data_IF_475000187219
#
_entry.id   IF_475000187219
#
_cell.length_a   1.000
_cell.length_b   1.000
_cell.length_c   1.000
_cell.angle_alpha   90.00
_cell.angle_beta   90.00
_cell.angle_gamma   90.00
#
_symmetry.space_group_name_H-M   'P 1'
#
loop_
_entity.id
_entity.type
_entity.pdbx_description
1 polymer ?
#
# COMPACT_ATOMS: atom_id res chain seq x y z
N UNK A 1 17.28 -20.67 -26.63
CA UNK A 1 16.03 -21.46 -25.87
C UNK A 1 16.95 -21.68 -24.48
N UNK A 2 16.79 -20.57 -23.77
CA UNK A 2 17.64 -21.05 -22.15
C UNK A 2 16.30 -21.16 -21.12
N UNK A 3 15.93 -21.68 -20.89
CA UNK A 3 14.56 -22.02 -19.63
C UNK A 3 15.15 -22.10 -18.02
N UNK A 4 14.46 -20.73 -17.54
CA UNK A 4 14.59 -20.53 -16.29
C UNK A 4 14.16 -21.63 -15.12
N UNK A 5 13.78 -22.76 -15.84
CA UNK A 5 12.73 -23.17 -15.27
C UNK A 5 13.43 -24.68 -14.11
N UNK A 6 14.32 -24.96 -14.16
CA UNK A 6 15.06 -26.16 -13.59
C UNK A 6 15.69 -26.32 -12.23
N UNK A 7 15.62 -25.31 -11.54
CA UNK A 7 16.39 -25.04 -10.12
C UNK A 7 15.43 -24.79 -9.09
N UNK A 8 14.00 -24.61 -8.93
CA UNK A 8 12.86 -24.52 -7.34
C UNK A 8 12.61 -25.64 -7.93
N UNK A 9 11.63 -26.65 -6.70
CA UNK A 9 10.73 -27.49 -6.35
C UNK A 9 8.83 -27.04 -6.46
N UNK A 10 8.61 -27.84 -7.71
CA UNK A 10 7.38 -27.16 -7.79
C UNK A 10 6.46 -27.29 -6.18
N UNK A 11 5.99 -26.20 -6.23
CA UNK A 11 4.63 -26.10 -5.37
C UNK A 11 3.43 -25.35 -6.19
N UNK A 12 2.75 -26.40 -5.95
CA UNK A 12 1.16 -26.26 -6.95
C UNK A 12 0.15 -24.53 -6.57
N UNK A 13 0.83 -24.08 -5.32
CA UNK A 13 0.27 -22.93 -5.39
C UNK A 13 0.60 -21.79 -5.85
N UNK A 14 1.68 -21.80 -6.78
CA UNK A 14 1.85 -20.60 -7.47
C UNK A 14 1.98 -20.68 -8.97
N UNK A 15 1.61 -21.69 -9.67
CA UNK A 15 1.39 -21.92 -11.05
C UNK A 15 0.65 -20.57 -11.65
N UNK A 16 -0.42 -20.06 -11.02
CA UNK A 16 -0.82 -19.07 -11.28
C UNK A 16 -0.78 -17.98 -11.80
N UNK A 17 0.33 -17.55 -10.64
CA UNK A 17 0.78 -16.21 -10.91
C UNK A 17 1.87 -16.42 -12.35
N UNK A 18 2.28 -17.62 -12.19
CA UNK A 18 3.54 -17.42 -13.92
C UNK A 18 2.83 -17.81 -14.85
N UNK A 19 1.43 -18.40 -15.16
CA UNK A 19 0.92 -18.76 -16.17
C UNK A 19 0.25 -17.05 -16.58
N UNK A 20 0.07 -16.00 -15.66
CA UNK A 20 -0.62 -14.98 -15.58
C UNK A 20 0.17 -14.29 -16.37
N UNK A 21 1.36 -14.12 -15.79
CA UNK A 21 2.70 -13.15 -15.95
C UNK A 21 3.11 -13.96 -17.77
N UNK A 22 3.43 -15.09 -17.93
CA UNK A 22 3.45 -15.63 -19.74
C UNK A 22 2.54 -15.01 -20.46
N UNK A 23 1.30 -15.61 -20.08
CA UNK A 23 0.50 -14.34 -20.83
C UNK A 23 -0.40 -13.44 -21.46
N UNK A 24 1.19 -12.43 -20.23
CA UNK A 24 1.65 -10.87 -20.45
C UNK A 24 2.65 -10.81 -21.62
N UNK A 25 3.33 -11.33 -21.02
CA UNK A 25 4.70 -11.62 -22.10
C UNK A 25 4.20 -12.43 -23.22
N UNK A 26 3.37 -12.92 -23.71
CA UNK A 26 3.26 -13.59 -25.11
C UNK A 26 2.00 -12.73 -25.48
N UNK A 27 1.47 -11.55 -25.30
CA UNK A 27 0.63 -10.74 -26.02
C UNK A 27 -0.58 -11.33 -26.27
N UNK A 28 -0.90 -12.92 -25.79
CA UNK A 28 -2.21 -13.30 -26.20
C UNK A 28 -3.35 -12.63 -25.07
N UNK A 29 -4.49 -12.06 -25.95
CA UNK A 29 -5.77 -11.14 -25.44
C UNK A 29 -6.39 -12.73 -25.01
N UNK A 30 -6.63 -12.69 -23.88
CA UNK A 30 -8.22 -13.86 -23.43
C UNK A 30 -9.06 -13.20 -24.23
N UNK A 31 -9.57 -13.94 -25.77
CA UNK A 31 -10.97 -13.79 -26.24
C UNK A 31 -11.57 -15.27 -25.52
N UNK A 32 -11.63 -15.51 -24.57
CA UNK A 32 -12.59 -16.36 -24.39
C UNK A 32 -13.62 -15.92 -23.38
N UNK A 33 -13.63 -14.40 -22.80
CA UNK A 33 -14.48 -13.96 -21.55
C UNK A 33 -15.88 -13.81 -22.16
N UNK A 34 -16.60 -14.62 -23.20
CA UNK A 34 -17.59 -13.71 -24.16
C UNK A 34 -18.75 -14.24 -23.18
N UNK A 35 -18.87 -14.47 -21.90
CA UNK A 35 -20.20 -14.92 -20.77
C UNK A 35 -21.18 -13.50 -20.70
N UNK A 36 -22.20 -13.35 -21.58
CA UNK A 36 -23.24 -12.44 -21.50
C UNK A 36 -23.59 -11.53 -20.29
N UNK A 37 -23.92 -10.48 -19.84
CA UNK A 37 -24.46 -10.30 -18.24
C UNK A 37 -24.61 -8.47 -18.95
N UNK A 38 -25.51 -7.87 -19.49
CA UNK A 38 -26.29 -6.91 -19.99
C UNK A 38 -26.99 -6.55 -18.54
N UNK A 39 -26.10 -5.48 -17.67
CA UNK A 39 -27.24 -5.95 -16.22
C UNK A 39 -26.73 -3.77 -16.11
N UNK A 40 -27.64 -2.62 -16.61
CA UNK A 40 -27.91 -1.16 -15.66
C UNK A 40 -27.59 -1.40 -14.74
N UNK A 41 -26.24 -0.47 -14.10
CA UNK A 41 -26.13 0.47 -13.10
C UNK A 41 -27.03 1.09 -12.61
N UNK A 42 -27.62 0.79 -11.55
CA UNK A 42 -28.69 1.54 -11.00
C UNK A 42 -28.43 1.34 -9.63
N UNK A 43 -27.72 1.95 -8.81
CA UNK A 43 -27.34 2.43 -7.42
C UNK A 43 -28.73 1.38 -6.35
N UNK A 44 -28.33 0.93 -6.06
CA UNK A 44 -29.18 0.09 -4.66
C UNK A 44 -28.10 -0.32 -3.40
N UNK A 45 -28.78 -0.17 -2.35
CA UNK A 45 -27.70 -0.10 -1.55
C UNK A 45 -26.69 -1.24 -1.11
N UNK A 46 -27.16 -2.52 -1.58
CA UNK A 46 -26.55 -3.95 -1.75
C UNK A 46 -24.86 -3.56 -1.65
N UNK A 47 -24.52 -2.30 -2.73
CA UNK A 47 -23.30 -2.30 -3.10
C UNK A 47 -22.29 -1.21 -2.25
N UNK A 48 -23.42 -0.87 -0.94
CA UNK A 48 -22.34 0.33 0.36
C UNK A 48 -22.16 -1.07 1.39
N UNK A 49 -22.81 -2.27 1.26
CA UNK A 49 -22.69 -3.35 2.24
C UNK A 49 -21.19 -4.26 1.92
N UNK A 50 -20.79 -3.77 0.77
CA UNK A 50 -19.86 -5.21 0.43
C UNK A 50 -18.28 -4.22 0.32
N UNK A 51 -18.70 -3.13 0.42
CA UNK A 51 -17.33 -1.93 0.47
C UNK A 51 -16.65 -1.37 2.01
N UNK A 52 -17.30 -1.58 2.93
CA UNK A 52 -16.91 -1.83 4.20
C UNK A 52 -16.06 -3.10 4.69
N UNK A 53 -16.07 -4.74 4.17
CA UNK A 53 -15.13 -5.41 4.38
C UNK A 53 -14.07 -5.29 3.43
N UNK A 54 -13.86 -4.57 2.13
CA UNK A 54 -12.60 -4.50 1.74
C UNK A 54 -11.82 -3.02 2.59
N UNK A 55 -12.21 -2.20 2.58
CA UNK A 55 -11.80 -0.84 3.53
C UNK A 55 -11.58 -1.57 4.69
N UNK A 56 -11.46 -2.51 5.42
CA UNK A 56 -11.28 -3.45 6.38
C UNK A 56 -10.17 -3.85 6.01
N UNK A 57 -10.24 -4.93 4.96
CA UNK A 57 -8.45 -5.47 4.67
C UNK A 57 -7.87 -4.55 4.21
N UNK A 58 -7.90 -3.40 3.47
CA UNK A 58 -6.88 -2.07 3.34
C UNK A 58 -6.58 -1.60 4.52
N UNK A 59 -7.43 -1.52 5.44
CA UNK A 59 -7.13 -0.82 6.41
C UNK A 59 -6.07 -2.02 7.92
N UNK A 60 -6.43 -3.18 7.62
CA UNK A 60 -5.87 -4.08 7.83
C UNK A 60 -4.78 -3.97 7.92
N UNK A 61 -4.09 -4.18 6.29
CA UNK A 61 -2.74 -4.21 5.82
C UNK A 61 -1.51 -2.95 5.99
N UNK A 62 -2.10 -2.29 6.22
CA UNK A 62 -1.69 -0.80 6.53
C UNK A 62 -1.42 -0.70 8.10
N UNK A 63 -2.06 -1.62 9.41
CA UNK A 63 -1.98 -1.84 10.43
C UNK A 63 -0.85 -2.81 10.78
N UNK A 64 -0.67 -3.47 9.64
CA UNK A 64 0.18 -4.65 10.13
C UNK A 64 1.81 -4.63 8.62
N UNK A 65 1.84 -3.64 8.15
CA UNK A 65 2.65 -2.63 7.85
C UNK A 65 3.36 -1.83 9.16
N UNK A 66 2.08 -0.98 9.26
CA UNK A 66 3.01 0.05 10.84
C UNK A 66 3.52 -0.85 11.40
N UNK A 67 2.92 -1.71 12.53
CA UNK A 67 3.06 -2.36 13.17
C UNK A 67 4.08 -3.28 12.97
N UNK A 68 4.56 -3.59 12.42
CA UNK A 68 6.26 -4.38 11.86
C UNK A 68 6.98 -3.57 12.00
N UNK A 69 6.97 -2.30 11.30
CA UNK A 69 7.89 -1.31 11.02
C UNK A 69 7.97 -0.65 12.32
N UNK A 70 7.06 0.11 12.56
CA UNK A 70 7.56 0.50 14.77
C UNK A 70 8.23 -0.99 15.12
N UNK A 71 8.13 -2.37 15.51
CA UNK A 71 9.29 -3.10 15.78
C UNK A 71 10.31 -3.01 15.24
N UNK A 72 10.39 -2.95 13.86
CA UNK A 72 11.74 -2.69 13.55
C UNK A 72 12.50 -1.52 14.29
N UNK A 73 12.11 -0.16 13.67
CA UNK A 73 12.65 0.75 14.20
C UNK A 73 13.00 1.09 15.76
N UNK A 74 11.58 0.54 16.78
CA UNK A 74 11.98 0.03 18.07
C UNK A 74 13.25 -0.39 18.45
N UNK A 75 13.29 -1.72 17.97
CA UNK A 75 15.23 -2.31 18.17
C UNK A 75 15.78 -1.74 17.91
N UNK A 76 15.82 -1.14 16.31
CA UNK A 76 16.87 0.02 15.70
C UNK A 76 17.14 1.11 17.15
N UNK A 77 16.44 1.91 17.55
CA UNK A 77 16.64 2.64 18.57
C UNK A 77 16.85 2.39 20.12
N UNK A 78 16.33 1.38 20.45
CA UNK A 78 16.92 0.45 21.23
C UNK A 78 19.07 -0.23 21.48
N UNK A 79 19.33 -0.27 20.40
CA UNK A 79 20.67 -0.65 19.99
C UNK A 79 21.24 0.97 20.02
N UNK A 80 20.85 1.94 20.09
CA UNK A 80 21.28 2.99 20.00
C UNK A 80 21.08 3.71 21.46
N UNK A 81 21.84 4.28 22.60
CA UNK A 81 21.47 5.42 23.86
C UNK A 81 21.15 6.50 23.22
N UNK A 82 21.32 7.23 22.17
CA UNK A 82 21.10 8.80 21.99
C UNK A 82 19.41 9.03 21.62
N UNK A 83 19.23 7.45 21.19
CA UNK A 83 17.62 7.75 20.35
C UNK A 83 16.42 7.42 21.93
N UNK A 84 16.91 7.33 22.95
CA UNK A 84 15.66 6.90 23.89
C UNK A 84 15.15 7.66 23.99
N UNK A 85 15.00 9.47 23.41
CA UNK A 85 13.58 10.35 23.56
C UNK A 85 12.50 10.03 23.14
N UNK A 86 13.08 9.24 21.68
CA UNK A 86 11.76 8.82 20.28
C UNK A 86 11.52 7.51 21.35
N UNK A 87 12.17 6.79 21.71
CA UNK A 87 11.27 5.45 21.98
C UNK A 87 10.13 5.95 23.13
N UNK A 88 9.89 7.31 23.34
CA UNK A 88 9.61 7.25 24.82
C UNK A 88 8.13 7.64 23.96
N UNK A 89 8.10 8.78 22.82
CA UNK A 89 7.38 9.43 21.91
C UNK A 89 6.54 8.54 21.49
N UNK A 90 7.03 7.32 20.44
CA UNK A 90 6.84 6.06 19.82
C UNK A 90 6.00 5.23 20.62
N UNK A 91 6.47 4.91 22.22
CA UNK A 91 5.75 4.08 23.41
C UNK A 91 3.47 5.02 23.51
N UNK A 92 4.31 5.81 23.49
CA UNK A 92 2.69 7.07 24.16
C UNK A 92 1.63 7.19 23.14
N UNK A 93 2.27 6.77 21.77
CA UNK A 93 1.64 6.72 20.80
C UNK A 93 0.90 5.73 20.11
N UNK A 94 1.28 4.95 20.64
CA UNK A 94 0.78 3.21 20.25
C UNK A 94 -0.48 2.90 21.36
N UNK A 95 -0.59 3.68 22.12
CA UNK A 95 -2.07 2.93 23.51
C UNK A 95 -3.15 3.40 22.92
N UNK A 96 -2.95 4.49 21.91
CA UNK A 96 -4.89 4.95 21.72
C UNK A 96 -5.24 5.17 20.34
N UNK A 97 -3.78 5.64 19.26
CA UNK A 97 -4.25 5.89 18.45
C UNK A 97 -3.79 4.48 17.21
N UNK A 98 -3.88 3.31 18.06
CA UNK A 98 -3.91 2.31 17.04
C UNK A 98 -5.39 1.93 16.64
N UNK A 99 -6.57 1.60 17.44
CA UNK A 99 -7.67 1.48 16.86
C UNK A 99 -7.97 2.34 16.29
N UNK A 100 -7.79 3.58 17.11
CA UNK A 100 -8.48 5.25 16.10
C UNK A 100 -8.25 4.69 14.68
N UNK A 101 -6.94 4.69 14.08
CA UNK A 101 -6.26 4.78 13.03
C UNK A 101 -6.78 3.96 11.78
N UNK A 102 -7.26 1.92 12.98
CA UNK A 102 -7.74 1.17 11.80
C UNK A 102 -9.52 1.91 11.47
N UNK A 103 -10.06 2.55 12.58
CA UNK A 103 -11.46 2.59 12.14
C UNK A 103 -11.50 4.05 11.27
N UNK A 104 -10.80 4.98 11.10
CA UNK A 104 -10.85 5.82 10.62
C UNK A 104 -10.39 5.58 9.37
N UNK A 105 -9.17 4.46 9.42
CA UNK A 105 -8.82 4.47 7.98
C UNK A 105 -10.11 3.41 6.99
N UNK A 106 -10.51 2.54 7.86
CA UNK A 106 -11.54 1.74 7.19
C UNK A 106 -12.99 2.66 6.75
N UNK A 107 -13.24 3.37 7.16
CA UNK A 107 -13.69 4.66 7.06
C UNK A 107 -13.50 5.51 5.38
N UNK A 108 -12.32 5.50 5.20
CA UNK A 108 -11.99 6.48 4.41
C UNK A 108 -11.23 5.73 3.70
N UNK A 109 -11.24 4.55 3.06
CA UNK A 109 -10.76 3.60 2.24
C UNK A 109 -12.23 2.58 1.77
N UNK A 110 -13.13 3.03 2.34
CA UNK A 110 -14.53 2.33 2.34
C UNK A 110 -15.43 3.50 1.35
N UNK A 111 -14.71 4.71 1.53
CA UNK A 111 -15.51 5.76 1.05
C UNK A 111 -14.72 6.00 -0.66
N UNK A 112 -13.61 5.66 -0.39
CA UNK A 112 -12.40 6.19 -1.75
C UNK A 112 -13.32 5.37 -2.80
N UNK A 113 -13.51 5.51 -4.19
CA UNK A 113 -14.10 4.91 -5.21
C UNK A 113 -12.48 4.02 -6.09
N UNK A 114 -13.05 3.38 -6.47
CA UNK A 114 -12.20 2.32 -6.59
C UNK A 114 -11.21 2.71 -7.70
N UNK A 115 -11.36 4.17 -8.96
CA UNK A 115 -10.93 4.58 -10.05
C UNK A 115 -9.90 5.59 -9.17
N UNK A 116 -10.07 6.20 -7.97
CA UNK A 116 -9.58 6.93 -7.41
C UNK A 116 -8.37 6.23 -6.92
N UNK A 117 -8.89 5.20 -6.13
CA UNK A 117 -7.42 4.15 -5.63
C UNK A 117 -6.91 3.53 -6.66
N UNK A 118 -7.44 2.87 -7.84
CA UNK A 118 -6.10 2.40 -8.88
C UNK A 118 -5.56 3.77 -9.48
N UNK A 119 -5.48 4.91 -9.67
CA UNK A 119 -4.83 6.29 -9.73
C UNK A 119 -4.02 6.36 -8.97
N UNK A 120 -4.22 6.31 -7.70
CA UNK A 120 -3.11 6.43 -6.23
C UNK A 120 -2.29 5.80 -6.27
N UNK A 121 -2.56 4.51 -6.30
CA UNK A 121 -1.63 3.18 -6.76
C UNK A 121 -0.93 3.52 -7.53
N UNK A 122 -1.19 3.44 -8.66
CA UNK A 122 -0.52 3.96 -10.09
C UNK A 122 0.56 4.65 -9.65
N UNK A 123 0.36 5.71 -9.10
CA UNK A 123 0.84 7.47 -9.36
C UNK A 123 2.05 6.82 -7.89
N UNK A 124 1.70 6.09 -7.35
CA UNK A 124 3.01 5.66 -6.17
C UNK A 124 3.55 4.12 -6.79
N UNK A 125 3.64 3.48 -7.61
CA UNK A 125 4.13 2.68 -7.83
C UNK A 125 5.37 3.67 -9.29
N UNK A 126 4.74 4.17 -9.82
CA UNK A 126 5.94 5.11 -10.99
C UNK A 126 6.81 5.62 -9.90
N UNK A 127 6.14 6.31 -8.97
CA UNK A 127 7.38 6.88 -8.06
C UNK A 127 8.08 6.43 -7.31
N UNK A 128 8.08 5.49 -7.01
CA UNK A 128 8.83 4.52 -6.09
C UNK A 128 9.75 3.61 -6.92
N UNK A 129 9.21 3.24 -8.55
CA UNK A 129 10.02 2.78 -9.83
C UNK A 129 11.51 3.49 -10.16
N UNK A 130 10.52 5.23 -10.09
CA UNK A 130 11.83 6.69 -10.43
C UNK A 130 12.77 6.52 -9.26
N UNK A 131 12.37 6.63 -8.29
CA UNK A 131 13.49 6.53 -6.73
C UNK A 131 14.06 5.67 -6.60
N UNK A 132 13.51 4.53 -7.06
CA UNK A 132 14.97 2.95 -7.05
C UNK A 132 15.78 3.31 -8.70
N UNK A 133 15.34 3.87 -9.27
CA UNK A 133 16.04 3.91 -10.51
C UNK A 133 16.82 5.29 -10.32
N UNK A 134 16.51 6.39 -9.76
CA UNK A 134 17.60 7.47 -9.79
C UNK A 134 18.35 7.20 -8.54
N UNK A 135 18.41 6.59 -7.86
CA UNK A 135 18.86 6.58 -6.34
C UNK A 135 19.45 4.95 -6.21
N UNK A 136 20.38 4.72 -7.33
CA UNK A 136 21.73 3.75 -7.27
C UNK A 136 21.58 3.03 -5.70
N UNK A 137 21.41 2.26 -5.47
CA UNK A 137 21.61 1.36 -3.82
C UNK A 137 20.88 2.18 -2.69
N UNK A 138 20.47 1.70 -1.74
CA UNK A 138 20.50 1.87 -0.19
C UNK A 138 19.78 2.26 0.54
N UNK A 139 19.13 3.52 0.78
CA UNK A 139 19.45 4.34 2.16
C UNK A 139 17.51 4.71 2.15
N UNK A 140 16.86 4.88 0.75
CA UNK A 140 15.89 5.06 1.65
C UNK A 140 14.40 4.27 1.91
N UNK A 141 15.11 2.99 1.93
CA UNK A 141 14.02 1.91 1.95
C UNK A 141 13.09 2.21 3.02
N UNK A 142 13.60 2.49 4.46
CA UNK A 142 12.75 2.34 5.28
C UNK A 142 11.59 3.04 5.16
N UNK A 143 12.38 4.47 4.62
CA UNK A 143 11.49 5.45 4.18
C UNK A 143 10.41 5.30 2.93
N UNK A 144 10.30 4.90 1.85
CA UNK A 144 9.18 3.99 1.31
C UNK A 144 8.60 3.10 1.85
N UNK A 145 8.80 2.97 2.95
CA UNK A 145 7.67 2.14 3.59
C UNK A 145 6.60 2.43 4.56
N UNK A 146 7.27 3.72 5.17
CA UNK A 146 6.25 4.75 5.86
C UNK A 146 5.53 5.43 4.76
N UNK A 147 5.99 6.40 3.40
CA UNK A 147 5.46 6.71 2.27
C UNK A 147 3.94 5.88 1.57
N UNK A 148 3.80 4.44 1.76
CA UNK A 148 3.13 3.69 0.64
C UNK A 148 2.18 3.55 1.73
N UNK A 149 2.03 3.77 2.94
CA UNK A 149 0.82 3.12 3.91
C UNK A 149 -0.45 3.27 3.12
N UNK A 150 -0.84 4.71 2.54
CA UNK A 150 -2.23 4.55 2.11
C UNK A 150 -2.23 4.06 0.85
N UNK A 151 -1.39 3.86 0.15
CA UNK A 151 -1.29 3.47 -1.51
C UNK A 151 -1.28 2.05 -1.27
N UNK A 152 -0.43 1.09 -0.09
CA UNK A 152 -0.65 0.10 0.37
C UNK A 152 -2.29 -0.67 0.38
N UNK A 153 -3.06 0.56 1.52
CA UNK A 153 -4.41 0.18 1.58
C UNK A 153 -5.28 0.40 0.53
N UNK A 154 -5.05 1.27 -0.58
CA UNK A 154 -5.53 1.44 -1.41
C UNK A 154 -5.79 0.22 -2.73
N UNK A 155 -4.16 -0.18 -2.73
CA UNK A 155 -3.97 -1.49 -3.80
C UNK A 155 -4.70 -2.66 -3.10
N UNK A 156 -4.37 -2.71 -1.94
CA UNK A 156 -5.01 -3.92 -1.54
C UNK A 156 -6.60 -4.38 -1.93
N UNK A 157 -7.57 -3.15 -1.30
CA UNK A 157 -8.94 -2.69 -1.51
C UNK A 157 -8.84 -2.91 -3.18
N UNK A 158 -8.15 -2.54 -4.28
CA UNK A 158 -8.39 -2.64 -5.82
C UNK A 158 -8.03 -3.91 -5.85
N UNK A 159 -7.18 -4.66 -5.77
CA UNK A 159 -6.92 -6.18 -5.79
C UNK A 159 -7.71 -7.02 -5.61
N UNK A 160 -8.06 -6.95 -4.19
CA UNK A 160 -9.23 -7.62 -3.38
C UNK A 160 -10.59 -7.57 -4.43
N UNK A 161 -10.51 -6.13 -4.73
CA UNK A 161 -12.19 -6.63 -5.82
C UNK A 161 -11.57 -6.64 -7.29
N UNK A 162 -10.49 -7.01 -7.68
CA UNK A 162 -10.09 -7.49 -8.66
C UNK A 162 -10.41 -8.71 -8.75
N UNK A 163 -9.94 -9.26 -7.40
CA UNK A 163 -9.80 -10.79 -7.57
C UNK A 163 -11.03 -11.42 -7.29
N UNK A 164 -11.86 -10.75 -6.71
CA UNK A 164 -13.59 -11.27 -5.93
C UNK A 164 -14.61 -11.36 -7.19
N UNK A 165 -13.74 -10.81 -8.10
CA UNK A 165 -14.78 -10.49 -9.96
C UNK A 165 -15.20 -11.67 -10.55
N UNK A 166 -16.41 -11.81 -10.07
CA UNK A 166 -16.58 -13.54 -10.53
C UNK A 166 -16.58 -14.67 -10.07
N UNK A 167 -16.02 -14.41 -8.84
CA UNK A 167 -16.74 -15.37 -7.63
C UNK A 167 -17.76 -15.67 -7.21
N UNK A 168 -18.25 -17.31 -7.47
CA UNK A 168 -19.79 -17.53 -6.84
C UNK A 168 -20.11 -17.05 -5.46
N UNK A 169 -19.19 -16.67 -4.21
CA UNK A 169 -19.74 -16.57 -3.11
C UNK A 169 -18.79 -15.32 -2.38
N UNK A 170 -18.76 -14.31 -3.43
CA UNK A 170 -18.20 -13.34 -3.15
C UNK A 170 -17.90 -12.10 -1.33
N UNK A 171 -19.09 -12.72 -1.02
CA UNK A 171 -19.33 -11.86 0.50
C UNK A 171 -18.51 -12.78 1.39
N UNK A 172 -18.59 -14.35 1.32
CA UNK A 172 -18.22 -14.93 1.87
C UNK A 172 -16.67 -15.16 1.88
N UNK A 173 -16.43 -15.11 0.52
CA UNK A 173 -14.63 -14.90 0.56
C UNK A 173 -14.28 -13.61 1.19
N UNK A 174 -14.94 -12.62 0.94
CA UNK A 174 -14.31 -11.15 1.52
C UNK A 174 -14.12 -11.37 2.92
N UNK A 175 -15.61 -11.67 3.76
CA UNK A 175 -15.26 -12.04 4.89
C UNK A 175 -14.37 -12.76 5.55
N UNK A 176 -13.99 -13.67 4.94
CA UNK A 176 -12.73 -15.23 5.21
C UNK A 176 -11.58 -13.71 5.11
N UNK A 177 -11.22 -13.25 4.04
CA UNK A 177 -10.39 -12.44 3.63
C UNK A 177 -10.31 -11.34 4.55
N UNK A 178 -11.49 -10.37 5.23
CA UNK A 178 -11.35 -9.58 6.15
C UNK A 178 -11.30 -10.70 7.69
N UNK A 179 -11.36 -11.46 7.96
CA UNK A 179 -11.38 -11.99 8.74
C UNK A 179 -9.86 -12.73 9.24
N UNK A 180 -9.29 -13.03 8.46
CA UNK A 180 -7.38 -12.77 7.94
C UNK A 180 -6.89 -12.13 8.04
N UNK A 181 -7.46 -10.53 7.43
CA UNK A 181 -6.72 -9.51 7.71
C UNK A 181 -6.58 -9.30 9.41
N UNK A 182 -7.97 -9.33 9.69
CA UNK A 182 -8.18 -8.94 10.78
C UNK A 182 -7.30 -9.84 11.99
N UNK A 183 -7.36 -11.18 11.88
CA UNK A 183 -6.45 -11.99 12.72
C UNK A 183 -5.12 -11.24 12.53
N UNK A 184 -4.21 -11.56 11.22
CA UNK A 184 -3.13 -11.28 10.89
C UNK A 184 -2.66 -9.54 11.83
N UNK A 185 -3.54 -8.61 11.28
CA UNK A 185 -3.21 -6.94 12.34
C UNK A 185 -3.84 -7.23 13.74
N UNK A 186 -4.29 -8.46 14.40
CA UNK A 186 -4.14 -8.78 15.92
C UNK A 186 -2.87 -9.11 16.22
N UNK A 187 -2.42 -10.17 15.74
CA UNK A 187 -1.34 -11.32 16.37
C UNK A 187 -0.11 -9.82 15.70
N UNK A 188 0.40 -9.37 14.76
CA UNK A 188 1.00 -8.40 14.98
C UNK A 188 0.75 -7.23 15.89
N UNK A 189 -0.34 -6.82 16.62
CA UNK A 189 -0.33 -5.61 17.41
C UNK A 189 -0.14 -6.30 18.77
N UNK A 190 -0.12 -7.34 18.44
CA UNK A 190 -0.22 -8.14 19.94
C UNK A 190 1.49 -8.53 20.16
N UNK A 191 1.99 -8.66 19.37
CA UNK A 191 3.38 -8.51 19.17
C UNK A 191 4.31 -7.84 19.62
N UNK A 192 3.97 -6.57 18.55
CA UNK A 192 4.45 -4.86 18.47
C UNK A 192 4.14 -4.93 20.16
N UNK A 193 2.92 -4.67 20.79
CA UNK A 193 2.74 -4.81 22.32
C UNK A 193 3.98 -5.51 23.67
N UNK A 194 4.18 -6.34 22.79
CA UNK A 194 5.04 -7.65 23.87
C UNK A 194 6.23 -7.18 23.72
N UNK A 195 6.53 -6.87 22.32
CA UNK A 195 8.01 -6.29 22.41
C UNK A 195 7.97 -4.75 22.88
N UNK A 196 7.24 -4.18 22.89
CA UNK A 196 7.17 -2.77 23.30
C UNK A 196 7.23 -2.74 24.80
N UNK A 197 6.71 -3.29 25.60
CA UNK A 197 6.69 -3.47 27.15
C UNK A 197 7.54 -4.51 27.42
N UNK A 198 8.49 -5.57 26.57
CA UNK A 198 8.80 -6.67 27.43
C UNK A 198 9.99 -7.11 26.98
N UNK A 199 10.66 -6.30 25.71
CA UNK A 199 11.41 -7.07 24.84
C UNK A 199 12.98 -6.55 26.04
N UNK A 200 13.16 -5.42 26.74
CA UNK A 200 13.97 -5.07 27.68
C UNK A 200 14.19 -5.68 28.39
N UNK A 201 13.39 -6.79 29.23
CA UNK A 201 13.62 -7.73 30.51
C UNK A 201 13.63 -9.45 29.99
N UNK A 202 13.33 -9.74 28.96
CA UNK A 202 13.40 -10.72 27.84
C UNK A 202 14.26 -10.81 27.58
N UNK A 203 15.29 -9.84 26.69
CA UNK A 203 16.30 -9.87 25.85
C UNK A 203 17.53 -10.43 26.89
N UNK A 204 17.15 -9.68 28.02
CA UNK A 204 18.37 -9.88 29.07
C UNK A 204 18.27 -11.07 29.67
N UNK A 205 17.51 -11.57 29.85
CA UNK A 205 17.25 -12.71 30.24
C UNK A 205 16.48 -14.36 29.93
N UNK A 206 16.69 -14.00 28.27
CA UNK A 206 16.46 -15.03 26.92
C UNK A 206 15.79 -16.12 27.46
N UNK A 207 13.86 -15.95 28.06
CA UNK A 207 13.26 -17.05 28.24
C UNK A 207 12.10 -16.67 27.29
N UNK A 208 11.93 -16.07 26.74
CA UNK A 208 10.95 -15.73 25.49
C UNK A 208 11.40 -16.09 24.34
N UNK A 209 10.46 -17.58 23.44
CA UNK A 209 10.90 -17.46 22.27
C UNK A 209 10.24 -16.81 21.29
N UNK A 210 9.28 -15.67 21.55
CA UNK A 210 9.10 -14.61 20.59
C UNK A 210 10.38 -13.68 20.45
N UNK A 211 10.75 -13.27 21.74
CA UNK A 211 11.70 -12.37 21.50
C UNK A 211 13.00 -12.81 21.36
N UNK A 212 13.50 -13.97 21.09
CA UNK A 212 14.80 -14.92 20.96
C UNK A 212 14.58 -15.06 19.15
N UNK A 213 13.18 -15.61 18.92
CA UNK A 213 13.15 -15.25 17.65
C UNK A 213 13.36 -13.94 16.56
N UNK A 214 12.50 -13.24 17.31
CA UNK A 214 13.02 -11.40 17.03
C UNK A 214 14.40 -10.90 16.68
N UNK A 215 15.24 -11.54 18.12
CA UNK A 215 16.74 -11.33 17.97
C UNK A 215 17.39 -12.30 17.16
N UNK A 216 17.29 -13.27 16.70
CA UNK A 216 17.74 -14.25 15.22
C UNK A 216 17.47 -13.91 14.40
N UNK A 217 15.89 -13.67 14.07
CA UNK A 217 15.45 -13.13 12.61
C UNK A 217 14.78 -11.71 12.71
N UNK A 218 15.33 -10.84 13.48
CA UNK A 218 15.17 -9.36 12.91
C UNK A 218 15.70 -8.63 12.00
N UNK A 219 16.86 -8.94 11.43
CA UNK A 219 17.79 -8.86 9.92
C UNK A 219 16.58 -9.00 8.88
N UNK A 220 15.93 -10.24 9.01
CA UNK A 220 14.91 -10.54 7.69
C UNK A 220 13.74 -9.95 7.63
N UNK A 221 13.36 -8.99 8.63
CA UNK A 221 11.40 -8.37 9.02
C UNK A 221 12.00 -7.35 7.36
N UNK A 222 13.16 -6.44 7.03
CA UNK A 222 12.81 -5.46 6.14
C UNK A 222 12.41 -5.90 4.64
N UNK A 223 13.52 -7.62 4.78
CA UNK A 223 13.54 -8.00 3.64
C UNK A 223 11.61 -8.96 3.31
N UNK A 224 11.59 -9.21 3.98
CA UNK A 224 9.91 -9.76 4.22
C UNK A 224 9.22 -9.12 3.92
N UNK A 225 8.99 -7.45 4.18
CA UNK A 225 8.30 -6.69 3.91
C UNK A 225 8.36 -5.89 2.94
N UNK A 226 9.42 -6.18 1.82
CA UNK A 226 9.91 -5.82 0.72
C UNK A 226 9.63 -6.44 0.25
N UNK A 227 9.46 -8.23 0.12
CA UNK A 227 9.11 -8.95 -0.74
C UNK A 227 7.13 -8.85 -1.08
N UNK A 228 7.02 -8.59 0.30
CA UNK A 228 5.23 -8.70 0.35
C UNK A 228 4.63 -7.43 0.03
N UNK A 229 5.70 -6.40 0.19
CA UNK A 229 5.33 -5.18 -0.75
C UNK A 229 5.12 -5.01 -2.23
N UNK A 230 6.24 -6.10 -3.02
CA UNK A 230 6.63 -6.02 -4.29
C UNK A 230 5.00 -6.61 -4.73
N UNK A 231 4.41 -8.33 -4.54
CA UNK A 231 3.93 -9.06 -4.43
C UNK A 231 2.33 -8.44 -4.84
N UNK A 232 2.41 -7.33 -3.76
CA UNK A 232 0.67 -6.31 -3.04
C UNK A 232 1.03 -4.94 -4.83
N UNK A 233 2.22 -4.62 -4.63
CA UNK A 233 1.87 -3.67 -5.48
C UNK A 233 1.89 -4.03 -6.88
N UNK A 234 2.67 -5.48 -7.33
CA UNK A 234 2.60 -6.13 -8.41
C UNK A 234 0.99 -6.65 -8.91
N UNK A 235 0.59 -6.82 -7.71
CA UNK A 235 -1.17 -7.28 -7.76
C UNK A 235 -1.81 -6.41 -8.07
N UNK A 236 -1.80 -5.24 -7.04
CA UNK A 236 -2.46 -3.73 -7.29
C UNK A 236 -2.35 -2.94 -8.88
N UNK A 237 -0.92 -2.92 -8.97
CA UNK A 237 -1.03 -2.65 -10.67
C UNK A 237 -1.90 -3.50 -11.42
N UNK A 238 -1.77 -4.19 -11.89
CA UNK A 238 -2.50 -5.26 -12.74
C UNK A 238 -4.14 -4.92 -12.32
N UNK A 239 -4.49 -5.15 -11.52
CA UNK A 239 -6.10 -4.62 -11.10
C UNK A 239 -6.25 -3.00 -11.07
N UNK A 240 -5.19 -1.96 -10.98
CA UNK A 240 -5.92 -0.78 -11.02
C UNK A 240 -5.56 -0.39 -12.74
N UNK A 241 -4.78 -1.20 -13.55
CA UNK A 241 -4.72 -1.14 -14.75
C UNK A 241 -6.32 -1.62 -15.47
N UNK A 242 -6.00 -2.92 -14.86
CA UNK A 242 -7.45 -3.71 -15.32
C UNK A 242 -8.90 -2.64 -15.51
N UNK A 243 -9.22 -2.06 -13.54
CA UNK A 243 -9.96 -1.41 -13.23
C UNK A 243 -10.26 -0.25 -14.17
N UNK A 244 -9.09 0.80 -15.04
CA UNK A 244 -8.87 1.84 -15.42
C UNK A 244 -8.81 1.30 -17.09
N UNK A 245 -8.79 -0.05 -17.64
CA UNK A 245 -9.18 0.02 -18.54
C UNK A 245 -10.40 -0.56 -19.02
N UNK A 246 -10.77 -0.86 -17.95
CA UNK A 246 -12.68 -1.21 -18.26
C UNK A 246 -13.36 0.14 -17.88
N UNK A 247 -13.20 1.34 -17.37
CA UNK A 247 -13.81 1.97 -17.42
C UNK A 247 -14.17 3.21 -18.30
N UNK A 248 -13.01 2.86 -19.22
CA UNK A 248 -13.00 3.56 -20.76
C UNK A 248 -13.40 3.13 -22.12
N UNK A 249 -14.98 3.09 -22.14
CA UNK A 249 -15.39 2.31 -23.42
C UNK A 249 -14.58 2.61 -24.81
N UNK A 250 -13.80 2.93 -25.05
CA UNK A 250 -13.13 3.03 -26.12
C UNK A 250 -11.91 3.43 -25.98
N UNK A 251 -11.12 3.21 -27.13
CA UNK A 251 -9.77 2.93 -27.08
C UNK A 251 -9.46 4.49 -27.43
N UNK A 252 -10.19 5.50 -28.11
CA UNK A 252 -9.40 6.95 -28.24
C UNK A 252 -9.84 7.77 -26.76
N UNK A 253 -10.64 7.58 -25.82
CA UNK A 253 -10.91 8.34 -24.57
C UNK A 253 -9.88 7.85 -24.19
N UNK A 254 -9.08 6.26 -23.68
CA UNK A 254 -8.56 6.23 -23.33
C UNK A 254 -6.71 6.92 -23.36
N UNK A 255 -6.79 7.02 -24.85
CA UNK A 255 -5.56 7.67 -24.91
C UNK A 255 -5.84 8.86 -25.12
N UNK A 256 -6.75 9.71 -24.67
CA UNK A 256 -6.44 10.79 -23.81
C UNK A 256 -6.79 11.24 -22.67
N UNK A 257 -6.75 10.12 -21.74
CA UNK A 257 -6.37 9.78 -20.38
C UNK A 257 -5.12 9.52 -19.98
N UNK A 258 -4.55 8.78 -21.02
CA UNK A 258 -3.24 8.38 -21.09
C UNK A 258 -2.45 9.70 -20.92
N UNK A 259 -2.38 10.33 -22.13
CA UNK A 259 -1.63 11.19 -22.11
C UNK A 259 -1.41 12.87 -21.53
N UNK A 260 -2.13 13.18 -20.94
CA UNK A 260 -2.35 14.15 -19.79
C UNK A 260 -1.14 13.56 -18.49
N UNK A 261 -1.92 12.16 -18.28
CA UNK A 261 -1.36 11.30 -17.13
C UNK A 261 -0.33 11.33 -17.28
N UNK A 262 0.75 10.69 -18.35
CA UNK A 262 1.66 10.32 -18.55
C UNK A 262 2.64 12.02 -18.44
N UNK A 263 2.07 12.87 -19.04
CA UNK A 263 2.90 14.31 -19.22
C UNK A 263 2.92 14.95 -17.93
N UNK A 264 1.68 14.93 -17.21
CA UNK A 264 1.77 15.35 -15.89
C UNK A 264 2.59 14.93 -14.90
N UNK A 265 2.62 13.25 -15.00
CA UNK A 265 4.03 12.33 -14.24
C UNK A 265 5.04 12.43 -14.69
N UNK A 266 5.41 12.56 -15.73
CA UNK A 266 7.12 13.03 -16.39
C UNK A 266 7.14 14.68 -16.01
N UNK A 267 6.32 15.42 -15.81
CA UNK A 267 6.77 16.89 -15.65
C UNK A 267 6.89 16.91 -13.98
N UNK A 268 5.86 16.33 -12.82
CA UNK A 268 6.25 15.79 -11.83
C UNK A 268 7.68 15.09 -11.45
N UNK A 269 7.74 14.19 -12.23
CA UNK A 269 9.12 13.19 -11.84
C UNK A 269 10.05 14.27 -12.23
N UNK A 270 10.27 15.14 -13.30
CA UNK A 270 11.08 16.07 -13.35
C UNK A 270 11.51 17.16 -12.80
N UNK A 271 10.21 17.53 -12.01
CA UNK A 271 10.17 18.96 -10.99
C UNK A 271 10.95 17.75 -9.80
N UNK A 272 10.66 16.89 -9.05
CA UNK A 272 10.96 16.78 -8.24
C UNK A 272 12.30 16.18 -8.17
N UNK A 273 12.81 15.85 -9.49
CA UNK A 273 14.15 15.63 -9.82
C UNK A 273 15.13 16.70 -9.36
N UNK A 274 14.50 17.79 -10.08
CA UNK A 274 15.44 19.26 -9.69
C UNK A 274 15.27 19.94 -8.46
N UNK A 275 14.20 19.77 -7.92
CA UNK A 275 14.18 19.60 -6.22
C UNK A 275 15.42 19.11 -4.97
N UNK A 276 16.12 18.31 -5.20
CA UNK A 276 17.23 17.60 -4.36
C UNK A 276 18.31 19.06 -4.22
N UNK A 277 18.48 19.78 -5.28
CA UNK A 277 19.40 20.88 -5.05
C UNK A 277 19.35 21.88 -3.75
N UNK A 278 18.41 21.98 -2.99
CA UNK A 278 17.92 23.39 -2.59
C UNK A 278 17.60 23.25 -1.27
N UNK A 279 17.19 21.90 -0.29
CA UNK A 279 16.13 22.27 0.45
C UNK A 279 16.28 21.22 2.08
N UNK A 280 17.13 21.62 2.91
CA UNK A 280 17.44 21.33 4.43
C UNK A 280 16.13 21.32 5.22
N UNK A 281 15.37 19.78 5.20
CA UNK A 281 14.33 20.46 6.81
C UNK A 281 12.87 20.11 6.15
N UNK A 282 12.55 18.99 6.98
CA UNK A 282 11.15 18.59 7.65
C UNK A 282 9.56 19.22 6.66
N UNK A 283 9.90 20.23 5.40
CA UNK A 283 8.87 20.88 4.71
C UNK A 283 8.58 20.02 3.47
N UNK A 284 9.29 19.09 2.86
CA UNK A 284 9.44 18.86 1.53
C UNK A 284 8.33 17.30 1.12
N UNK A 285 7.70 16.69 2.68
CA UNK A 285 7.15 15.70 2.48
C UNK A 285 5.67 15.98 2.44
N UNK A 286 5.01 16.45 2.90
CA UNK A 286 3.85 17.47 3.14
C UNK A 286 3.52 18.19 1.55
N UNK A 287 4.47 19.04 1.60
CA UNK A 287 4.50 19.99 0.34
C UNK A 287 4.54 18.80 -0.92
N UNK A 288 5.54 17.75 -1.51
CA UNK A 288 5.66 16.65 -2.28
C UNK A 288 3.45 15.96 -2.07
N UNK A 289 2.74 15.79 -1.05
CA UNK A 289 1.92 14.92 -1.22
C UNK A 289 0.91 15.89 -1.51
N UNK A 290 0.67 17.25 -1.10
CA UNK A 290 0.10 18.61 -1.96
C UNK A 290 -0.01 18.47 -3.09
N UNK A 291 1.89 18.56 -3.90
CA UNK A 291 1.78 18.72 -5.11
C UNK A 291 0.87 17.65 -6.01
N UNK A 292 1.46 16.40 -5.44
CA UNK A 292 1.26 14.89 -6.02
C UNK A 292 -0.35 14.64 -6.05
N UNK A 293 -1.39 14.91 -5.18
CA UNK A 293 -2.44 15.11 -4.74
C UNK A 293 -3.51 16.37 -5.62
N UNK A 294 -2.81 17.18 -5.67
CA UNK A 294 -3.09 18.20 -6.44
C UNK A 294 -3.00 18.33 -8.47
N UNK A 295 -1.76 17.48 -8.44
CA UNK A 295 -2.01 16.95 -10.25
C UNK A 295 -2.93 16.16 -10.49
N UNK A 296 -3.30 15.03 -9.35
CA UNK A 296 -4.54 13.93 -9.57
C UNK A 296 -5.53 14.76 -9.70
N UNK A 297 -5.60 16.21 -8.57
CA UNK A 297 -6.89 16.94 -8.97
C UNK A 297 -7.54 17.41 -9.96
N UNK A 298 -6.01 18.01 -10.76
CA UNK A 298 -6.42 18.59 -12.02
C UNK A 298 -6.57 17.66 -13.24
N UNK A 299 -6.23 16.60 -12.77
CA UNK A 299 -6.27 15.69 -13.90
C UNK A 299 -7.60 14.85 -13.90
N UNK A 300 -8.55 14.84 -13.08
CA UNK A 300 -9.72 14.99 -12.57
C UNK A 300 -10.30 15.82 -12.45
N UNK A 301 -10.35 16.74 -12.63
CA UNK A 301 -11.36 17.96 -13.23
C UNK A 301 -11.60 18.05 -14.72
N UNK A 302 -10.40 17.54 -15.49
CA UNK A 302 -10.14 17.85 -16.88
C UNK A 302 -11.10 16.78 -17.17
N UNK A 303 -10.91 15.55 -16.84
CA UNK A 303 -10.94 14.07 -17.69
C UNK A 303 -12.10 13.29 -16.33
N UNK A 304 -12.14 13.99 -15.47
CA UNK A 304 -13.40 12.98 -14.08
C UNK A 304 -14.77 13.99 -14.32
N UNK A 305 -15.56 12.46 -13.75
CA UNK A 305 -16.99 13.22 -13.15
C UNK A 305 -16.93 13.61 -11.90
N UNK A 306 -18.03 14.63 -11.26
CA UNK A 306 -17.90 15.60 -9.78
C UNK A 306 -17.58 14.68 -8.70
N UNK A 307 -18.08 13.36 -8.98
CA UNK A 307 -17.60 12.52 -7.80
C UNK A 307 -16.32 11.69 -7.67
N UNK A 308 -15.63 12.02 -8.64
CA UNK A 308 -13.72 11.59 -8.34
C UNK A 308 -14.00 12.54 -7.94
N UNK A 309 -13.79 13.90 -7.81
CA UNK A 309 -13.14 15.16 -7.11
C UNK A 309 -13.41 14.97 -5.92
N UNK A 310 -14.74 14.72 -5.32
CA UNK A 310 -15.28 14.39 -4.07
C UNK A 310 -14.00 13.35 -3.27
N UNK A 311 -14.05 11.96 -4.17
CA UNK A 311 -12.89 10.80 -3.80
C UNK A 311 -11.47 11.26 -3.71
N UNK A 312 -11.06 12.09 -4.57
CA UNK A 312 -9.57 12.57 -4.44
C UNK A 312 -9.66 13.41 -3.12
N UNK A 313 -10.25 14.10 -2.82
CA UNK A 313 -10.45 15.03 -1.22
C UNK A 313 -10.18 14.46 -0.29
N UNK A 314 -11.26 12.98 -0.34
CA UNK A 314 -11.10 12.30 0.97
C UNK A 314 -9.79 11.08 1.15
N UNK A 315 -9.47 11.23 -0.78
CA UNK A 315 -7.97 10.38 -0.58
C UNK A 315 -7.11 10.99 0.18
N UNK A 316 -7.00 12.42 -0.44
CA UNK A 316 -6.10 13.39 -0.29
C UNK A 316 -5.94 13.65 1.71
N UNK A 317 -7.34 13.77 2.78
CA UNK A 317 -7.54 13.79 4.22
C UNK A 317 -6.97 12.20 4.36
N UNK A 318 -7.00 10.93 3.83
CA UNK A 318 -6.70 9.69 4.46
C UNK A 318 -4.90 9.72 4.06
N UNK A 319 -4.29 10.08 3.46
CA UNK A 319 -2.64 10.34 2.99
C UNK A 319 -2.53 11.19 4.03
N UNK A 320 -2.79 12.24 4.06
CA UNK A 320 -2.60 13.36 5.06
C UNK A 320 -2.46 12.31 6.68
N UNK A 321 -3.95 12.06 7.05
CA UNK A 321 -3.81 11.33 7.89
C UNK A 321 -2.80 10.24 8.20
N UNK A 322 -2.34 9.33 7.49
CA UNK A 322 -1.57 8.42 7.45
C UNK A 322 0.34 8.87 8.06
N UNK A 323 0.41 10.40 7.13
CA UNK A 323 1.28 10.99 7.22
C UNK A 323 1.83 12.14 8.87
N UNK A 324 0.84 12.46 8.90
CA UNK A 324 0.50 13.01 10.18
C UNK A 324 1.03 11.84 11.24
N UNK A 325 0.75 10.84 11.35
CA UNK A 325 0.93 9.51 12.18
C UNK A 325 2.30 9.15 12.16
N UNK A 326 2.59 8.58 10.76
CA UNK A 326 4.22 8.24 10.42
C UNK A 326 4.77 9.24 10.58
N UNK A 327 4.55 10.64 10.56
CA UNK A 327 5.72 11.87 11.24
C UNK A 327 6.95 11.85 12.60
N UNK A 328 6.20 10.88 13.23
CA UNK A 328 7.28 10.82 14.25
C UNK A 328 8.14 9.67 14.12
N UNK A 329 7.78 8.92 13.35
CA UNK A 329 8.62 7.73 12.93
C UNK A 329 9.38 7.94 11.47
N UNK A 330 8.85 9.00 11.06
CA UNK A 330 9.77 9.34 9.87
C UNK A 330 11.04 10.46 10.68
N UNK A 331 10.67 11.19 11.43
CA UNK A 331 11.56 11.90 12.03
C UNK A 331 12.81 11.07 12.56
N UNK A 332 12.53 9.76 13.36
CA UNK A 332 13.34 9.33 13.50
C UNK A 332 14.31 8.37 12.87
N UNK A 333 13.60 8.42 11.55
CA UNK A 333 14.61 7.52 10.13
C UNK A 333 15.33 8.76 9.75
N UNK A 334 15.26 10.13 9.51
CA UNK A 334 15.66 10.91 9.08
C UNK A 334 17.37 11.09 9.35
N UNK A 335 16.91 10.97 10.95
CA UNK A 335 18.34 11.39 11.74
C UNK A 335 19.42 9.79 11.17
N UNK A 336 18.90 8.85 10.97
CA UNK A 336 19.60 7.65 10.16
C UNK A 336 20.40 7.48 9.21
#
# INVERSE_FOLDING_TARGET
MFSLGSWLPALPGLAWGWALLDAFLQGESPQGWRGGGSGTARGTPVTRCCLFPAGLVGACAVSVLCSLLKVYLYIQCLNNPERQAEKDAIRAQWRVLEPLHVVVLTGVLALVGSRVAALVVLEFSLRAISTVLSLGKGTHSSQLYLLCQYSLGCGVSCGLSFLLEGAPHRTCNLALAAGLAGLLATYTRRLARHVCTLYELHSRERYCGVCILLLAAGHGIPQLLRNALTVTFTVADLAAVALINRDFLSTAEAVRFWTPLTICYTLLVIYMQEEPRQGTGRQPVYQTVLVRMGGLFILLLTVGRWSDVLHVLISLLGELWCLLRAGVMLEACWRQ
#
